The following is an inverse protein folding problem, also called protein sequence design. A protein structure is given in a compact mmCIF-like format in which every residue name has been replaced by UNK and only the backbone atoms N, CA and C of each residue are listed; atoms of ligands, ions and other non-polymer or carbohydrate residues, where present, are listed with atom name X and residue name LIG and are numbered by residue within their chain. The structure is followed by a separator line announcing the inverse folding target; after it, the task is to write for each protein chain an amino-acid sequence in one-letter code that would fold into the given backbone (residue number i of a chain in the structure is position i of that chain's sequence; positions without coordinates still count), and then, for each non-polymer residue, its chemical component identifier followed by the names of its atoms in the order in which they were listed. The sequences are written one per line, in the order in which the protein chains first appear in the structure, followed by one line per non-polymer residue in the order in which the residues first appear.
data_IF_854138913714
#
_entry.id   IF_854138913714
#
_cell.length_a   1.000
_cell.length_b   1.000
_cell.length_c   1.000
_cell.angle_alpha   90.00
_cell.angle_beta   90.00
_cell.angle_gamma   90.00
#
_symmetry.space_group_name_H-M   'P 1'
#
loop_
_entity.id
_entity.type
_entity.pdbx_description
1 polymer ?
#
# COMPACT_ATOMS: atom_id res chain seq x y z
N UNK A 1 14.26 -17.50 -9.49
CA UNK A 1 13.83 -16.20 -10.01
C UNK A 1 14.82 -16.06 -11.60
N UNK A 2 13.96 -16.10 -12.56
CA UNK A 2 14.32 -15.58 -13.48
C UNK A 2 13.59 -13.93 -13.40
N UNK A 3 14.42 -12.69 -14.22
CA UNK A 3 13.78 -11.17 -14.47
C UNK A 3 14.17 -10.72 -15.34
N UNK A 4 13.77 -10.39 -16.10
CA UNK A 4 13.80 -9.82 -17.41
C UNK A 4 13.02 -8.31 -17.76
N UNK A 5 13.81 -7.05 -17.56
CA UNK A 5 13.11 -6.02 -16.83
C UNK A 5 13.39 -5.27 -18.54
N UNK A 6 12.10 -5.16 -19.10
CA UNK A 6 11.91 -4.35 -20.40
C UNK A 6 10.96 -3.00 -19.88
N UNK A 7 11.64 -2.25 -19.39
CA UNK A 7 10.39 -0.93 -18.51
C UNK A 7 10.63 -0.12 -20.12
N UNK A 8 9.24 0.73 -20.33
CA UNK A 8 8.88 1.36 -21.51
C UNK A 8 9.40 0.74 -22.77
N UNK A 9 8.27 -0.30 -23.17
CA UNK A 9 8.79 -0.60 -24.20
C UNK A 9 8.35 0.47 -25.12
N UNK A 10 9.08 1.16 -26.07
CA UNK A 10 9.17 2.01 -27.55
C UNK A 10 10.76 1.35 -28.26
N UNK A 11 10.20 1.56 -29.83
CA UNK A 11 11.37 1.42 -30.50
C UNK A 11 12.59 3.06 -30.77
N UNK A 12 13.28 2.51 -29.89
CA UNK A 12 14.00 3.69 -29.99
C UNK A 12 15.04 3.62 -31.47
N UNK A 13 16.03 5.03 -31.18
CA UNK A 13 17.03 4.57 -32.66
C UNK A 13 18.09 3.51 -32.41
N UNK A 14 19.17 3.38 -33.20
CA UNK A 14 20.04 2.03 -33.13
C UNK A 14 21.36 3.04 -32.34
N UNK A 15 21.36 1.94 -31.43
CA UNK A 15 22.73 2.10 -30.33
C UNK A 15 24.27 2.50 -30.95
N UNK A 16 24.80 3.08 -31.02
CA UNK A 16 26.14 3.22 -31.51
C UNK A 16 27.23 2.60 -30.51
N UNK A 17 27.38 1.51 -31.17
CA UNK A 17 28.02 0.52 -30.88
C UNK A 17 29.51 0.63 -30.61
N UNK A 18 29.85 1.27 -31.50
CA UNK A 18 31.40 2.20 -31.52
C UNK A 18 31.25 3.41 -32.17
N UNK A 19 32.68 4.38 -32.19
CA UNK A 19 32.47 5.68 -32.84
C UNK A 19 31.77 5.47 -34.76
N UNK A 20 31.06 6.09 -34.89
CA UNK A 20 30.31 5.75 -35.91
C UNK A 20 29.84 4.41 -36.44
N UNK A 21 29.92 3.10 -35.65
CA UNK A 21 29.04 2.42 -35.71
C UNK A 21 27.79 2.20 -34.94
N UNK A 22 26.18 1.62 -35.35
CA UNK A 22 25.08 1.70 -35.34
C UNK A 22 24.72 0.38 -35.25
N UNK A 23 24.26 -0.54 -34.09
CA UNK A 23 23.78 -1.08 -33.77
C UNK A 23 22.44 -1.90 -34.74
N UNK A 24 22.15 -2.74 -35.75
CA UNK A 24 21.74 -3.45 -36.94
C UNK A 24 20.02 -3.49 -36.52
N UNK A 25 19.89 -3.90 -34.82
CA UNK A 25 18.78 -3.56 -34.06
C UNK A 25 18.58 -2.32 -33.48
N UNK A 26 17.07 -1.87 -33.63
CA UNK A 26 16.51 -0.82 -32.84
C UNK A 26 15.54 -1.60 -31.73
N UNK A 27 16.63 -0.24 -30.48
CA UNK A 27 16.52 -1.10 -28.97
C UNK A 27 15.04 -1.02 -28.60
N UNK A 28 14.60 -2.34 -27.88
CA UNK A 28 13.30 -2.25 -27.13
C UNK A 28 13.26 -2.01 -26.49
N UNK A 29 12.64 -1.21 -25.74
CA UNK A 29 12.69 -0.31 -24.29
C UNK A 29 13.90 0.71 -24.00
N UNK A 30 13.78 1.66 -22.84
CA UNK A 30 14.88 2.25 -22.15
C UNK A 30 15.78 1.85 -21.28
N UNK A 31 15.28 0.31 -20.46
CA UNK A 31 16.04 -0.30 -19.73
C UNK A 31 15.89 -1.84 -20.05
N UNK A 32 17.22 -2.33 -19.51
CA UNK A 32 16.99 -4.27 -19.82
C UNK A 32 18.08 -3.92 -18.63
N UNK A 33 17.66 -5.34 -18.21
CA UNK A 33 18.40 -5.96 -17.11
C UNK A 33 17.62 -6.82 -16.61
N UNK A 34 18.43 -8.77 -16.95
CA UNK A 34 18.19 -9.62 -17.35
C UNK A 34 19.59 -10.39 -15.91
N UNK A 35 18.80 -11.29 -15.03
CA UNK A 35 19.22 -11.75 -13.91
C UNK A 35 18.63 -13.45 -13.61
N UNK A 36 19.32 -14.08 -13.27
CA UNK A 36 18.54 -15.34 -12.54
C UNK A 36 19.57 -16.08 -11.70
N UNK A 37 18.14 -16.18 -10.66
CA UNK A 37 18.79 -16.24 -9.11
C UNK A 37 18.50 -17.47 -8.18
N UNK A 38 18.74 -18.13 -7.83
CA UNK A 38 18.87 -19.39 -7.10
C UNK A 38 18.46 -18.65 -5.29
N UNK A 39 17.76 -18.17 -4.82
CA UNK A 39 17.82 -17.79 -3.44
C UNK A 39 17.42 -19.08 -2.64
N UNK A 40 17.63 -19.00 -1.17
CA UNK A 40 17.78 -19.60 -0.28
C UNK A 40 16.96 -19.46 1.17
N UNK A 41 15.69 -20.05 1.41
CA UNK A 41 15.34 -19.40 2.97
C UNK A 41 14.71 -20.42 3.18
N UNK A 42 14.90 -20.84 4.63
CA UNK A 42 14.00 -21.46 5.48
C UNK A 42 13.60 -20.98 6.81
N UNK A 43 13.17 -21.83 7.68
CA UNK A 43 13.05 -21.62 9.17
C UNK A 43 12.55 -22.44 9.94
N UNK A 44 13.54 -22.59 10.87
CA UNK A 44 12.97 -23.53 12.33
C UNK A 44 12.10 -22.89 13.23
N UNK A 45 11.42 -23.44 14.26
CA UNK A 45 10.44 -22.76 14.84
C UNK A 45 10.02 -23.75 16.33
N UNK A 46 10.66 -23.04 18.01
CA UNK A 46 10.05 -23.86 19.14
C UNK A 46 8.98 -22.88 19.11
N UNK A 47 8.31 -23.89 20.34
CA UNK A 47 6.77 -22.75 20.86
C UNK A 47 6.81 -24.01 21.91
N UNK A 48 6.39 -23.61 22.97
CA UNK A 48 5.36 -24.28 24.33
C UNK A 48 4.08 -23.10 24.54
N UNK A 49 3.43 -24.43 24.95
CA UNK A 49 2.07 -23.60 25.26
C UNK A 49 1.66 -24.16 26.94
N UNK A 50 1.83 -22.98 27.80
CA UNK A 50 1.46 -23.68 29.30
C UNK A 50 0.20 -23.36 29.50
N UNK A 51 -0.21 -24.02 29.97
CA UNK A 51 -1.87 -24.01 31.16
C UNK A 51 -1.94 -23.98 32.13
N UNK A 52 -2.02 -23.14 32.97
CA UNK A 52 -1.99 -22.85 34.63
C UNK A 52 -3.32 -22.29 34.54
N UNK A 53 -4.25 -22.46 35.85
CA UNK A 53 -5.42 -22.14 36.64
C UNK A 53 -6.17 -20.83 35.43
N UNK A 54 -6.67 -21.46 34.09
CA UNK A 54 -7.30 -20.47 33.24
C UNK A 54 -6.42 -19.57 32.59
N UNK A 55 -5.05 -19.31 32.81
CA UNK A 55 -3.54 -18.77 32.32
C UNK A 55 -3.38 -19.79 30.91
N UNK A 56 -3.57 -19.06 29.81
CA UNK A 56 -2.92 -19.72 28.66
C UNK A 56 -1.83 -18.36 28.19
N UNK A 57 -0.90 -19.42 28.52
CA UNK A 57 1.04 -18.33 27.82
C UNK A 57 1.45 -19.51 26.86
N UNK A 58 1.68 -18.64 25.30
CA UNK A 58 2.47 -19.28 24.48
C UNK A 58 3.40 -18.66 23.92
N UNK A 59 4.45 -18.92 24.48
CA UNK A 59 6.20 -18.80 24.43
C UNK A 59 6.51 -19.33 23.04
N UNK A 60 6.96 -18.51 22.06
CA UNK A 60 8.15 -19.00 21.34
C UNK A 60 9.00 -18.58 20.30
N UNK A 61 9.77 -19.38 19.65
CA UNK A 61 10.96 -18.40 19.02
C UNK A 61 11.43 -19.01 18.01
N UNK A 62 11.06 -18.25 16.49
CA UNK A 62 11.37 -18.42 15.25
C UNK A 62 12.98 -18.05 14.74
N UNK A 63 13.44 -19.07 14.49
CA UNK A 63 14.79 -19.05 13.51
C UNK A 63 14.65 -19.17 12.00
N UNK A 64 14.65 -17.53 11.54
CA UNK A 64 15.01 -17.94 10.22
C UNK A 64 16.45 -17.69 9.66
N UNK A 65 16.57 -18.49 8.44
CA UNK A 65 17.37 -18.48 7.71
C UNK A 65 17.25 -17.74 6.36
N UNK A 66 18.44 -16.94 5.24
CA UNK A 66 18.03 -16.49 3.92
C UNK A 66 19.52 -16.54 3.46
N UNK A 67 19.68 -16.62 2.00
CA UNK A 67 20.82 -16.63 1.55
C UNK A 67 20.72 -15.99 0.18
N UNK A 68 21.18 -14.45 0.20
CA UNK A 68 20.37 -14.22 -1.78
C UNK A 68 21.08 -15.33 -3.06
N UNK A 69 21.99 -15.52 -2.69
CA UNK A 69 22.38 -16.95 -3.53
C UNK A 69 23.78 -16.76 -4.59
N UNK A 70 24.48 -17.73 -5.05
CA UNK A 70 25.55 -17.79 -5.27
C UNK A 70 25.85 -16.89 -6.64
N UNK A 71 24.80 -16.40 -7.19
CA UNK A 71 24.88 -15.15 -8.31
C UNK A 71 25.52 -13.94 -6.97
N UNK A 72 24.45 -13.73 -6.32
CA UNK A 72 24.50 -12.35 -5.64
C UNK A 72 26.49 -12.52 -5.07
N UNK A 73 26.89 -13.72 -4.31
CA UNK A 73 28.10 -14.13 -3.83
C UNK A 73 29.26 -13.99 -4.88
N UNK A 74 29.19 -14.15 -6.13
CA UNK A 74 30.15 -14.49 -7.23
C UNK A 74 30.43 -13.09 -7.66
N UNK A 75 28.96 -11.89 -7.88
CA UNK A 75 29.00 -10.44 -7.81
C UNK A 75 29.70 -9.84 -6.58
N UNK A 76 29.15 -9.96 -5.37
CA UNK A 76 30.31 -9.26 -4.25
C UNK A 76 31.91 -9.15 -4.21
N UNK A 77 32.04 -11.19 -4.97
CA UNK A 77 33.71 -11.05 -4.89
C UNK A 77 34.22 -10.38 -6.60
N UNK A 78 33.36 -9.92 -7.64
CA UNK A 78 33.86 -9.14 -8.30
C UNK A 78 33.82 -7.83 -8.68
N UNK A 79 35.40 -7.36 -8.40
CA UNK A 79 35.96 -6.01 -8.65
C UNK A 79 34.84 -5.22 -9.81
N UNK A 80 34.37 -6.06 -11.09
CA UNK A 80 34.15 -4.81 -12.37
C UNK A 80 32.45 -4.57 -11.69
N UNK A 81 31.67 -5.36 -10.59
CA UNK A 81 30.58 -5.13 -10.41
C UNK A 81 30.52 -4.11 -9.79
N UNK A 82 28.81 -2.87 -9.64
CA UNK A 82 28.86 -1.64 -9.51
C UNK A 82 28.52 -1.63 -8.04
N UNK A 83 28.96 -2.56 -7.00
CA UNK A 83 28.39 -2.74 -6.14
C UNK A 83 29.73 -1.97 -4.90
N UNK A 84 28.98 -1.32 -4.23
CA UNK A 84 30.18 -0.27 -3.04
C UNK A 84 31.30 -1.35 -2.56
N UNK A 85 32.23 -0.80 -2.06
CA UNK A 85 32.94 -1.52 -0.98
C UNK A 85 32.51 -1.53 -0.20
N UNK A 86 31.85 -0.49 0.87
CA UNK A 86 31.38 -0.51 2.03
C UNK A 86 29.98 -2.15 2.02
N UNK A 87 29.69 -1.84 1.17
CA UNK A 87 29.05 -2.83 1.07
C UNK A 87 29.14 -4.29 0.74
N UNK A 88 30.21 -4.64 0.56
CA UNK A 88 30.95 -5.62 0.16
C UNK A 88 31.60 -6.27 1.46
N UNK A 89 32.26 -4.98 2.38
CA UNK A 89 32.42 -5.17 3.27
C UNK A 89 31.36 -5.66 4.31
N UNK A 90 30.09 -5.19 4.14
CA UNK A 90 28.76 -5.17 5.61
C UNK A 90 28.20 -6.70 5.10
N UNK A 91 28.23 -6.94 3.91
CA UNK A 91 27.83 -7.89 3.21
C UNK A 91 28.45 -9.35 3.72
N UNK A 92 30.07 -9.27 3.99
CA UNK A 92 30.92 -10.38 4.61
C UNK A 92 30.79 -10.45 5.86
N UNK A 93 30.41 -9.48 6.36
CA UNK A 93 30.51 -9.00 8.02
C UNK A 93 29.00 -9.52 8.69
N UNK A 94 28.04 -9.59 7.99
CA UNK A 94 26.90 -9.89 7.99
C UNK A 94 26.33 -10.89 7.87
N UNK A 95 26.71 -11.70 7.13
CA UNK A 95 26.82 -13.18 6.83
C UNK A 95 27.67 -14.13 7.13
N UNK A 96 26.91 -15.22 6.85
CA UNK A 96 28.62 -16.50 7.27
C UNK A 96 28.21 -17.47 6.18
N UNK A 97 29.70 -17.97 5.96
CA UNK A 97 29.37 -18.86 5.27
C UNK A 97 29.63 -20.36 4.83
N UNK A 98 28.26 -21.11 4.54
CA UNK A 98 27.99 -22.59 4.81
C UNK A 98 27.93 -22.99 3.78
N UNK A 99 28.15 -24.54 3.20
CA UNK A 99 27.47 -24.87 1.95
C UNK A 99 28.47 -24.29 1.12
N UNK A 100 29.29 -23.68 0.75
CA UNK A 100 29.73 -22.72 -0.50
C UNK A 100 28.35 -21.57 -0.57
N UNK A 101 27.94 -21.14 0.02
CA UNK A 101 27.13 -19.86 -0.11
C UNK A 101 27.21 -18.70 0.99
N UNK A 102 26.62 -17.82 1.22
CA UNK A 102 26.73 -17.42 2.58
C UNK A 102 25.18 -16.59 2.62
N UNK A 103 24.35 -16.80 4.22
CA UNK A 103 23.26 -17.01 4.94
C UNK A 103 23.85 -15.77 6.10
N UNK A 104 22.30 -14.45 6.29
CA UNK A 104 22.27 -14.61 7.01
C UNK A 104 20.91 -15.04 7.77
N UNK A 105 20.89 -14.77 9.07
CA UNK A 105 20.03 -14.96 10.12
C UNK A 105 19.24 -14.11 10.38
N UNK A 106 18.50 -14.31 11.32
CA UNK A 106 17.49 -13.94 12.65
C UNK A 106 16.32 -14.59 13.30
N UNK A 107 16.43 -14.38 14.87
CA UNK A 107 15.58 -14.64 15.79
C UNK A 107 14.12 -13.92 16.04
N UNK A 108 13.43 -14.33 15.58
CA UNK A 108 11.83 -13.78 16.57
C UNK A 108 11.31 -14.72 16.85
N UNK A 109 11.50 -13.68 18.24
CA UNK A 109 10.27 -14.01 19.63
C UNK A 109 8.85 -13.88 19.49
N UNK A 110 8.16 -14.41 19.88
CA UNK A 110 6.46 -14.04 20.25
C UNK A 110 5.86 -14.80 21.72
N UNK A 111 5.53 -14.33 22.05
CA UNK A 111 4.41 -14.02 23.42
C UNK A 111 3.07 -13.83 23.10
N UNK A 112 2.71 -14.55 23.67
CA UNK A 112 0.86 -14.58 23.67
C UNK A 112 1.07 -15.04 25.24
N UNK A 113 -0.08 -14.09 25.81
CA UNK A 113 -0.37 -14.39 27.43
C UNK A 113 -1.89 -14.17 27.79
N UNK A 114 -2.47 -15.05 27.81
CA UNK A 114 -4.52 -14.63 27.89
C UNK A 114 -4.97 -15.52 29.26
N UNK A 115 -5.31 -13.99 30.02
CA UNK A 115 -5.84 -14.32 31.48
C UNK A 115 -7.27 -14.53 31.79
N UNK A 116 -7.66 -15.66 32.16
CA UNK A 116 -9.14 -15.14 32.93
C UNK A 116 -9.38 -14.00 34.23
N UNK A 117 -9.77 -13.02 33.74
CA UNK A 117 -9.92 -11.85 34.48
C UNK A 117 -11.43 -12.67 35.79
N UNK A 118 -12.60 -13.01 35.34
CA UNK A 118 -13.64 -13.16 35.54
C UNK A 118 -14.01 -14.64 34.25
N UNK A 119 -15.35 -14.97 34.43
CA UNK A 119 -15.79 -16.03 33.93
C UNK A 119 -15.98 -15.88 32.26
N UNK A 120 -16.65 -14.52 32.13
CA UNK A 120 -17.05 -13.79 31.21
C UNK A 120 -15.64 -12.45 30.91
N UNK A 121 -14.63 -12.69 31.41
CA UNK A 121 -13.39 -10.97 31.29
C UNK A 121 -12.42 -11.69 31.12
N UNK A 122 -11.62 -11.80 29.70
CA UNK A 122 -10.20 -12.48 29.11
C UNK A 122 -9.63 -10.84 29.26
N UNK A 123 -8.51 -10.62 29.99
CA UNK A 123 -7.16 -9.86 29.24
C UNK A 123 -6.05 -10.48 28.52
N UNK A 124 -5.69 -10.63 27.42
CA UNK A 124 -4.58 -10.57 26.83
C UNK A 124 -3.71 -10.09 26.15
N UNK A 125 -2.42 -10.39 26.12
CA UNK A 125 -1.26 -9.93 25.75
C UNK A 125 -0.56 -10.39 24.73
N UNK A 126 -0.33 -9.72 23.76
CA UNK A 126 0.40 -10.22 22.38
C UNK A 126 2.10 -9.50 22.35
N UNK A 127 2.64 -10.08 22.07
CA UNK A 127 4.08 -9.88 21.64
C UNK A 127 4.84 -10.28 20.34
N UNK A 128 5.24 -10.18 19.77
CA UNK A 128 6.00 -10.77 17.91
C UNK A 128 6.51 -9.64 17.27
N UNK A 129 7.73 -10.39 16.89
CA UNK A 129 8.56 -10.35 16.04
C UNK A 129 8.05 -10.92 14.85
N UNK A 130 7.84 -10.16 13.23
CA UNK A 130 7.45 -11.12 12.11
C UNK A 130 8.54 -10.36 10.97
N UNK A 131 8.63 -10.69 9.68
CA UNK A 131 9.90 -10.40 8.56
C UNK A 131 8.91 -10.57 7.51
N UNK A 132 9.41 -9.44 6.51
CA UNK A 132 8.93 -9.40 5.03
C UNK A 132 10.36 -9.03 4.19
N UNK A 133 10.60 -10.45 3.56
CA UNK A 133 11.78 -10.27 2.51
C UNK A 133 11.70 -8.91 1.86
N UNK A 134 12.73 -8.52 1.38
CA UNK A 134 13.02 -7.69 0.54
C UNK A 134 12.62 -8.20 -1.12
N UNK A 135 12.01 -6.96 -2.16
CA UNK A 135 11.60 -7.63 -3.26
C UNK A 135 12.76 -7.90 -4.13
N UNK A 136 12.79 -8.97 -4.99
CA UNK A 136 14.19 -9.60 -5.63
C UNK A 136 14.85 -8.00 -6.90
N UNK A 137 13.86 -7.24 -7.13
CA UNK A 137 14.48 -6.59 -7.55
C UNK A 137 15.47 -5.30 -6.87
N UNK A 138 15.06 -5.07 -6.00
CA UNK A 138 15.87 -4.34 -4.65
C UNK A 138 17.36 -4.91 -4.37
N UNK A 139 17.28 -6.27 -4.41
CA UNK A 139 18.48 -6.91 -4.51
C UNK A 139 19.52 -7.52 -5.34
N UNK A 140 18.57 -7.86 -6.82
CA UNK A 140 19.68 -7.91 -7.59
C UNK A 140 19.34 -7.50 -9.07
N UNK A 141 18.66 -6.21 -9.15
CA UNK A 141 18.91 -5.36 -10.36
C UNK A 141 20.27 -4.68 -10.26
N UNK A 142 20.55 -4.58 -11.75
CA UNK A 142 21.65 -3.49 -12.33
C UNK A 142 23.50 -4.18 -11.97
N UNK A 143 22.96 -5.42 -10.93
CA UNK A 143 24.56 -5.64 -10.37
C UNK A 143 25.15 -6.76 -11.30
N UNK A 144 25.12 -6.96 -12.11
CA UNK A 144 25.66 -7.64 -13.49
C UNK A 144 26.57 -6.55 -14.39
N UNK A 145 27.90 -6.49 -14.51
CA UNK A 145 28.64 -5.61 -15.14
C UNK A 145 28.15 -5.17 -16.41
N UNK A 146 27.88 -6.45 -17.17
CA UNK A 146 27.56 -6.41 -18.71
C UNK A 146 26.19 -5.83 -18.97
N UNK A 147 25.43 -5.84 -17.92
CA UNK A 147 24.21 -5.19 -18.11
C UNK A 147 23.97 -3.24 -17.82
N UNK A 148 24.88 -3.15 -17.04
CA UNK A 148 25.98 -1.89 -16.21
C UNK A 148 25.27 -0.74 -17.53
N UNK A 149 25.99 -0.78 -18.33
CA UNK A 149 26.33 -0.12 -20.04
C UNK A 149 25.43 0.07 -20.46
N UNK A 150 24.37 -0.97 -20.69
CA UNK A 150 22.90 -1.06 -20.90
C UNK A 150 21.56 -0.52 -20.43
N UNK A 151 22.08 -0.50 -19.05
CA UNK A 151 20.59 -0.24 -18.77
C UNK A 151 20.76 1.25 -18.39
N UNK A 152 19.71 2.11 -18.69
CA UNK A 152 19.91 3.55 -18.64
C UNK A 152 19.60 4.14 -16.94
N UNK A 153 20.01 3.16 -15.91
CA UNK A 153 19.20 2.86 -14.74
C UNK A 153 20.67 3.55 -13.76
N UNK A 154 19.14 4.67 -12.96
CA UNK A 154 19.94 5.31 -11.68
C UNK A 154 19.58 4.32 -10.44
N UNK A 155 19.04 3.19 -10.41
CA UNK A 155 18.37 1.86 -9.35
C UNK A 155 19.77 0.78 -9.57
N UNK A 156 20.73 0.96 -8.31
CA UNK A 156 21.00 -0.50 -8.10
C UNK A 156 20.46 -0.88 -7.04
N UNK A 157 20.56 -2.78 -7.19
CA UNK A 157 20.34 -3.87 -6.27
C UNK A 157 21.20 -3.68 -5.37
N UNK A 158 20.91 -4.29 -3.99
CA UNK A 158 21.71 -3.84 -2.98
C UNK A 158 21.71 -5.57 -2.20
N UNK A 159 22.63 -6.70 -2.54
CA UNK A 159 23.12 -7.47 -1.69
C UNK A 159 22.63 -7.75 -0.21
N UNK A 160 23.21 -6.29 -0.25
CA UNK A 160 22.89 -6.63 1.64
C UNK A 160 21.80 -6.17 1.95
N UNK A 161 20.70 -6.28 1.58
CA UNK A 161 19.85 -5.91 1.88
C UNK A 161 18.88 -6.84 3.04
N UNK A 162 18.55 -6.80 4.37
CA UNK A 162 18.56 -7.32 5.15
C UNK A 162 16.46 -7.43 4.99
N UNK A 163 15.53 -8.72 5.38
CA UNK A 163 14.07 -8.28 5.77
C UNK A 163 14.07 -7.24 6.70
N UNK A 164 12.65 -6.64 6.11
CA UNK A 164 12.10 -5.35 7.35
C UNK A 164 11.43 -6.47 8.43
N UNK A 165 11.41 -5.99 9.40
CA UNK A 165 10.93 -6.40 10.94
C UNK A 165 9.93 -5.48 11.16
N UNK A 166 8.84 -6.21 11.72
CA UNK A 166 7.95 -5.57 12.33
C UNK A 166 7.58 -6.45 13.82
N UNK A 167 7.66 -5.32 14.52
CA UNK A 167 7.47 -5.79 16.23
C UNK A 167 6.37 -5.30 16.63
N UNK A 168 5.45 -6.02 17.02
CA UNK A 168 3.88 -5.91 17.32
C UNK A 168 3.88 -6.02 18.76
N UNK A 169 2.87 -5.33 19.42
CA UNK A 169 2.68 -5.30 20.77
C UNK A 169 1.19 -5.29 20.74
N UNK A 170 0.53 -6.00 21.89
CA UNK A 170 -1.23 -6.04 21.84
C UNK A 170 -1.14 -6.17 22.97
N UNK A 171 -1.99 -5.40 24.15
CA UNK A 171 -2.92 -5.67 24.71
C UNK A 171 -4.66 -5.02 24.53
N UNK A 172 -4.88 -6.31 25.23
CA UNK A 172 -6.90 -6.55 24.86
C UNK A 172 -7.57 -7.04 25.87
N UNK A 173 -8.89 -6.17 26.11
CA UNK A 173 -9.55 -6.77 26.92
C UNK A 173 -11.36 -7.58 26.20
N UNK A 174 -11.71 -8.54 26.66
CA UNK A 174 -12.66 -9.07 25.96
C UNK A 174 -13.76 -9.67 27.10
N UNK A 175 -14.27 -8.85 27.21
CA UNK A 175 -15.85 -8.89 28.14
C UNK A 175 -17.20 -9.64 27.08
N UNK A 176 -17.94 -10.39 27.43
CA UNK A 176 -18.91 -10.93 27.10
C UNK A 176 -20.28 -10.21 28.26
N UNK A 177 -20.57 -9.63 27.42
CA UNK A 177 -21.68 -8.38 28.15
C UNK A 177 -22.75 -9.36 28.92
N UNK A 178 -23.47 -9.64 27.63
CA UNK A 178 -24.35 -11.06 28.06
C UNK A 178 -24.21 -12.17 27.42
N UNK A 179 -24.77 -12.71 27.37
CA UNK A 179 -24.78 -14.40 26.47
C UNK A 179 -24.52 -14.02 25.27
N UNK A 180 -25.61 -12.57 24.51
CA UNK A 180 -26.04 -12.69 23.33
C UNK A 180 -24.54 -11.04 23.24
N UNK A 181 -24.03 -10.16 23.74
CA UNK A 181 -23.05 -9.19 23.64
C UNK A 181 -21.78 -9.63 23.68
N UNK A 182 -20.93 -9.20 22.69
CA UNK A 182 -19.33 -9.29 23.25
C UNK A 182 -18.85 -7.99 23.05
N UNK A 183 -18.02 -7.41 23.66
CA UNK A 183 -17.06 -6.12 23.67
C UNK A 183 -15.31 -6.64 23.39
N UNK A 184 -14.65 -6.43 22.46
CA UNK A 184 -13.63 -6.23 22.63
C UNK A 184 -13.12 -4.89 22.25
N UNK A 185 -11.70 -4.26 23.48
CA UNK A 185 -11.06 -3.33 23.31
C UNK A 185 -9.52 -3.84 23.23
N UNK A 186 -8.64 -3.56 22.21
CA UNK A 186 -7.40 -3.62 22.26
C UNK A 186 -6.50 -2.32 21.72
N UNK A 187 -5.54 -2.19 22.49
CA UNK A 187 -4.48 -1.05 22.06
C UNK A 187 -3.41 -1.75 21.44
N UNK A 188 -3.00 -1.17 20.38
CA UNK A 188 -1.63 -1.99 19.91
C UNK A 188 -0.71 -0.96 19.31
N UNK A 189 0.35 -1.79 19.05
CA UNK A 189 1.71 -0.77 18.82
C UNK A 189 2.49 -1.45 17.56
N UNK A 190 2.81 -1.06 16.67
CA UNK A 190 3.58 -1.72 15.64
C UNK A 190 4.40 -1.12 15.48
N UNK A 191 6.50 -1.67 15.46
CA UNK A 191 7.58 -0.71 15.23
C UNK A 191 8.13 -1.22 14.16
N UNK A 192 8.37 -0.94 12.90
CA UNK A 192 8.68 -1.51 11.42
C UNK A 192 10.12 -0.92 11.59
N UNK A 193 10.98 -1.61 11.21
CA UNK A 193 12.31 -1.58 11.34
C UNK A 193 12.98 -2.10 9.71
N UNK A 194 14.38 -1.44 9.53
CA UNK A 194 15.17 -2.40 8.26
C UNK A 194 14.00 -2.01 7.14
N UNK A 195 13.37 -0.44 7.18
CA UNK A 195 12.47 -0.48 6.46
C UNK A 195 13.44 0.00 4.73
N UNK A 196 13.14 -0.55 3.55
CA UNK A 196 13.63 -0.49 2.26
C UNK A 196 13.81 1.07 1.68
N UNK A 197 14.82 1.62 2.13
CA UNK A 197 14.60 3.45 1.39
C UNK A 197 15.48 3.34 0.46
N UNK A 198 15.48 4.46 -0.60
CA UNK A 198 16.70 4.93 -1.56
C UNK A 198 17.45 6.11 -0.98
N UNK A 199 18.81 5.87 -1.44
CA UNK A 199 19.64 6.79 -1.05
C UNK A 199 20.33 7.09 -2.72
N UNK A 200 20.80 8.32 -2.76
CA UNK A 200 22.37 8.43 -3.93
C UNK A 200 23.34 8.06 -3.28
N UNK A 201 24.28 7.45 -4.10
CA UNK A 201 25.75 7.05 -4.09
C UNK A 201 26.60 8.08 -4.99
N UNK A 202 27.67 7.93 -4.91
CA UNK A 202 29.15 7.84 -5.94
C UNK A 202 29.06 6.49 -6.07
N UNK A 203 29.28 5.93 -7.69
CA UNK A 203 30.07 5.14 -8.16
C UNK A 203 30.52 5.18 -9.29
N UNK A 204 31.85 4.67 -9.71
CA UNK A 204 32.65 4.95 -10.39
C UNK A 204 32.00 3.78 -11.65
N UNK A 205 31.40 4.61 -12.81
CA UNK A 205 31.14 3.71 -13.95
C UNK A 205 32.14 2.70 -14.92
N UNK A 206 32.15 2.17 -15.54
CA UNK A 206 33.29 1.35 -16.18
C UNK A 206 34.32 1.93 -16.71
N UNK A 207 34.01 3.79 -16.88
CA UNK A 207 35.22 4.09 -17.54
C UNK A 207 35.98 4.96 -16.17
N UNK A 208 35.53 4.58 -15.63
CA UNK A 208 36.15 5.02 -14.09
C UNK A 208 35.68 6.59 -13.73
N UNK A 209 34.47 6.95 -14.32
CA UNK A 209 34.19 8.48 -14.25
C UNK A 209 33.23 8.28 -13.07
N UNK A 210 32.64 9.26 -11.47
CA UNK A 210 32.16 8.74 -11.14
C UNK A 210 30.48 9.24 -11.46
N UNK A 211 29.66 8.67 -11.54
CA UNK A 211 28.59 8.76 -11.38
C UNK A 211 27.38 8.55 -10.24
N UNK A 212 25.95 9.01 -10.11
CA UNK A 212 25.70 9.18 -8.84
C UNK A 212 24.33 8.15 -9.54
N UNK A 213 24.16 7.33 -8.41
CA UNK A 213 23.34 6.04 -8.70
C UNK A 213 22.14 6.42 -7.11
N UNK A 214 20.96 5.50 -8.10
CA UNK A 214 19.60 5.38 -7.02
C UNK A 214 20.31 3.87 -5.84
N UNK A 215 20.36 3.78 -4.48
CA UNK A 215 20.89 2.39 -4.12
C UNK A 215 19.68 1.91 -2.77
N UNK A 216 19.33 1.24 -3.18
CA UNK A 216 18.32 0.65 -1.52
C UNK A 216 18.95 0.49 -0.44
N UNK A 217 18.71 0.66 0.45
CA UNK A 217 19.10 0.76 2.17
C UNK A 217 17.93 -0.15 2.44
N UNK A 218 18.58 -1.03 4.16
CA UNK A 218 17.68 -1.13 5.38
C UNK A 218 17.81 0.43 5.95
N UNK A 219 17.34 1.47 5.87
CA UNK A 219 17.37 3.01 6.28
C UNK A 219 16.23 3.55 6.63
N UNK A 220 15.11 3.15 7.09
CA UNK A 220 14.01 3.84 7.18
C UNK A 220 13.49 2.75 8.67
N UNK A 221 12.36 3.96 8.96
CA UNK A 221 11.44 3.42 10.15
C UNK A 221 9.98 3.74 9.49
N UNK A 222 9.10 2.81 10.49
CA UNK A 222 7.37 3.40 10.46
C UNK A 222 6.94 2.66 11.73
N UNK A 223 6.32 3.57 12.44
CA UNK A 223 5.07 3.08 13.64
C UNK A 223 3.86 3.49 13.23
N UNK A 224 3.12 2.22 13.77
CA UNK A 224 1.72 2.60 13.78
C UNK A 224 0.86 2.19 15.43
N UNK A 225 0.42 2.95 15.71
CA UNK A 225 -0.33 2.50 17.09
C UNK A 225 -1.85 3.54 17.06
N UNK A 226 -2.50 2.60 18.18
CA UNK A 226 -4.20 2.26 18.17
C UNK A 226 -4.43 2.02 18.86
N UNK A 227 -6.09 2.37 19.11
CA UNK A 227 -7.33 1.68 20.26
C UNK A 227 -7.99 1.07 18.95
N UNK A 228 -8.46 0.01 19.61
CA UNK A 228 -9.78 -0.92 18.72
C UNK A 228 -11.03 -1.27 19.35
N UNK A 229 -11.96 -0.91 19.32
CA UNK A 229 -12.98 -1.37 20.24
C UNK A 229 -13.89 -2.13 19.03
N UNK A 230 -14.58 -2.91 19.36
CA UNK A 230 -15.45 -4.36 18.52
C UNK A 230 -16.18 -4.89 19.63
N UNK A 231 -17.93 -4.10 18.92
CA UNK A 231 -19.31 -4.80 19.48
C UNK A 231 -19.56 -5.73 18.64
N UNK A 232 -20.07 -6.88 19.76
CA UNK A 232 -20.65 -8.02 18.68
C UNK A 232 -22.28 -7.96 19.32
N UNK A 233 -23.02 -8.28 18.44
CA UNK A 233 -24.31 -8.20 19.05
C UNK A 233 -25.28 -9.18 18.07
N UNK A 234 -25.33 -10.29 19.17
CA UNK A 234 -26.54 -11.57 18.39
C UNK A 234 -28.13 -11.09 18.94
N UNK A 235 -29.05 -11.00 17.99
CA UNK A 235 -30.52 -10.62 18.93
C UNK A 235 -31.21 -12.07 17.99
N UNK A 236 -31.35 -12.81 19.18
CA UNK A 236 -31.94 -14.28 18.69
C UNK A 236 -31.09 -15.39 17.95
N UNK A 237 -31.90 -15.99 16.96
CA UNK A 237 -31.50 -17.05 15.80
C UNK A 237 -31.16 -16.24 14.46
N UNK A 238 -31.62 -14.71 14.23
CA UNK A 238 -32.44 -14.32 13.34
C UNK A 238 -31.63 -13.49 12.58
N UNK A 239 -30.80 -12.34 14.16
CA UNK A 239 -29.99 -10.70 13.79
C UNK A 239 -28.59 -11.22 14.42
N UNK A 240 -27.49 -10.79 13.71
CA UNK A 240 -26.40 -10.29 14.63
C UNK A 240 -25.90 -9.36 13.99
N UNK A 241 -25.20 -8.64 14.48
CA UNK A 241 -24.50 -7.06 13.84
C UNK A 241 -22.88 -7.52 14.39
N UNK A 242 -22.18 -6.51 13.97
CA UNK A 242 -20.95 -6.15 14.53
C UNK A 242 -21.19 -4.48 14.43
N UNK A 243 -20.24 -3.93 15.35
CA UNK A 243 -19.71 -2.80 14.75
C UNK A 243 -18.04 -2.74 15.54
N UNK A 244 -17.21 -2.44 14.54
CA UNK A 244 -15.49 -1.99 15.17
C UNK A 244 -15.61 -0.80 14.75
N UNK A 245 -14.83 0.13 15.78
CA UNK A 245 -14.20 1.03 15.52
C UNK A 245 -12.63 1.10 16.18
N UNK A 246 -11.49 1.74 14.74
CA UNK A 246 -10.43 2.18 14.86
C UNK A 246 -9.82 3.55 15.01
N UNK A 247 -9.32 3.79 15.98
CA UNK A 247 -8.47 4.84 15.85
C UNK A 247 -6.90 4.48 15.91
N UNK A 248 -6.43 5.13 15.06
CA UNK A 248 -4.95 4.66 14.80
C UNK A 248 -3.84 5.65 14.12
N UNK A 249 -2.84 5.97 14.38
CA UNK A 249 -1.54 7.03 14.07
C UNK A 249 -0.50 6.43 13.40
N UNK A 250 -0.51 6.49 11.62
CA UNK A 250 0.98 5.74 11.83
C UNK A 250 1.53 7.02 11.20
N UNK A 251 3.17 6.94 11.48
CA UNK A 251 4.30 8.09 11.36
C UNK A 251 5.53 7.29 10.65
N UNK A 252 6.07 8.08 10.41
CA UNK A 252 7.33 7.30 9.96
C UNK A 252 8.43 8.39 8.95
N UNK A 253 9.55 7.65 8.57
CA UNK A 253 10.40 8.22 7.71
C UNK A 253 9.94 8.48 6.18
N UNK A 254 9.30 7.76 5.76
CA UNK A 254 9.00 7.06 4.11
C UNK A 254 7.58 6.29 4.00
N UNK A 255 6.66 6.98 3.39
CA UNK A 255 5.43 6.04 3.55
C UNK A 255 5.59 4.80 2.28
N UNK A 256 6.53 5.05 1.57
CA UNK A 256 7.25 4.13 0.12
C UNK A 256 8.73 4.23 0.74
N UNK A 257 9.01 3.29 -0.33
CA UNK A 257 10.30 2.71 -1.18
C UNK A 257 10.75 3.60 -1.82
N UNK A 258 10.00 4.34 -2.23
CA UNK A 258 10.53 5.51 -3.66
C UNK A 258 10.56 7.19 -3.20
N UNK A 259 9.78 6.93 -1.69
CA UNK A 259 9.87 8.48 -1.24
C UNK A 259 11.04 9.21 -1.45
N UNK A 260 11.86 8.47 -0.97
CA UNK A 260 13.27 9.24 -1.06
C UNK A 260 13.98 9.47 -2.14
N UNK A 261 13.22 8.62 -3.06
CA UNK A 261 13.95 8.71 -4.69
C UNK A 261 12.96 10.18 -5.14
N UNK A 262 12.09 10.54 -5.32
CA UNK A 262 11.39 11.17 -5.04
C UNK A 262 11.48 13.02 -4.68
N UNK A 263 12.32 12.51 -3.08
CA UNK A 263 12.68 13.81 -2.75
C UNK A 263 13.89 14.39 -3.43
N UNK A 264 15.05 13.16 -4.18
CA UNK A 264 16.52 13.31 -4.56
C UNK A 264 16.42 13.76 -6.33
N UNK A 265 15.05 13.76 -6.40
CA UNK A 265 14.56 13.98 -8.03
C UNK A 265 13.88 15.25 -8.15
N UNK A 266 13.73 15.89 -6.57
CA UNK A 266 13.27 17.66 -6.23
C UNK A 266 11.47 17.70 -6.80
N UNK A 267 11.42 16.06 -6.49
CA UNK A 267 9.22 16.24 -6.87
C UNK A 267 9.09 16.28 -5.16
N UNK A 268 9.82 16.33 -4.24
CA UNK A 268 9.51 16.01 -3.05
C UNK A 268 10.35 16.49 -1.77
N UNK A 269 9.86 17.43 -0.80
CA UNK A 269 10.97 17.71 0.19
C UNK A 269 10.81 16.79 1.07
N UNK A 270 11.85 16.02 1.74
CA UNK A 270 11.94 14.92 2.61
C UNK A 270 12.93 15.73 3.86
N UNK A 271 12.67 16.07 4.42
CA UNK A 271 13.72 16.32 5.97
C UNK A 271 14.02 15.20 6.45
N UNK A 272 15.25 14.77 6.35
CA UNK A 272 15.98 14.05 6.40
C UNK A 272 16.31 13.73 8.12
N UNK A 273 15.37 13.18 9.19
CA UNK A 273 15.25 13.25 10.31
C UNK A 273 13.42 13.45 10.95
N UNK A 274 12.87 13.92 9.69
CA UNK A 274 11.60 14.43 11.03
C UNK A 274 10.68 13.29 10.61
N UNK A 275 9.96 13.13 11.90
CA UNK A 275 9.23 11.76 11.77
C UNK A 275 8.04 12.51 11.29
N UNK A 276 7.28 12.12 10.64
CA UNK A 276 5.69 12.46 9.47
C UNK A 276 4.79 11.97 9.74
N UNK A 277 3.57 12.21 9.66
CA UNK A 277 2.63 11.45 9.27
C UNK A 277 2.97 10.39 8.05
N UNK A 278 2.22 8.88 7.73
CA UNK A 278 2.56 8.58 6.32
C UNK A 278 1.31 8.79 5.30
N UNK A 279 1.55 8.04 4.20
CA UNK A 279 0.65 8.61 3.19
C UNK A 279 -1.02 7.89 3.36
N UNK A 280 -0.48 6.60 3.66
CA UNK A 280 -1.21 5.51 3.81
C UNK A 280 -2.32 5.61 5.52
N UNK A 281 -1.51 7.17 6.20
CA UNK A 281 -2.52 6.66 7.78
C UNK A 281 -3.70 7.39 7.60
N UNK A 282 -4.44 6.48 7.91
CA UNK A 282 -6.05 6.86 8.38
C UNK A 282 -6.54 6.93 9.62
N UNK A 283 -6.32 8.45 10.99
CA UNK A 283 -6.61 7.86 11.66
C UNK A 283 -8.21 7.58 12.30
N UNK A 284 -8.96 7.65 11.34
CA UNK A 284 -10.29 6.40 11.32
C UNK A 284 -10.88 6.09 10.58
N UNK A 285 -10.83 4.22 11.26
CA UNK A 285 -11.98 3.17 10.38
C UNK A 285 -13.40 3.11 11.31
N UNK A 286 -13.88 3.22 10.50
CA UNK A 286 -15.40 2.54 11.43
C UNK A 286 -16.05 1.78 10.41
N UNK A 287 -16.49 0.10 11.26
CA UNK A 287 -17.12 -0.57 10.04
C UNK A 287 -18.30 -1.25 10.95
N UNK A 288 -19.49 -1.13 10.07
CA UNK A 288 -20.49 -1.97 10.68
C UNK A 288 -21.15 -3.00 9.66
N UNK A 289 -21.56 -3.86 10.24
CA UNK A 289 -22.12 -5.17 9.56
C UNK A 289 -23.48 -5.50 10.15
N UNK A 290 -24.77 -5.50 9.46
CA UNK A 290 -26.09 -6.68 9.93
C UNK A 290 -25.99 -7.91 9.62
N UNK A 291 -26.22 -9.05 9.81
CA UNK A 291 -26.90 -10.38 9.33
C UNK A 291 -28.38 -10.51 9.52
N UNK A 292 -28.96 -10.15 8.64
CA UNK A 292 -30.93 -10.82 9.05
C UNK A 292 -30.70 -12.19 8.80
N UNK A 293 -31.41 -13.41 8.83
CA UNK A 293 -31.44 -14.20 8.46
C UNK A 293 -32.95 -14.67 8.71
N UNK A 294 -34.11 -14.87 8.08
CA UNK A 294 -35.34 -15.66 8.09
C UNK A 294 -35.93 -17.18 7.82
N UNK A 295 -35.75 -17.85 8.18
CA UNK A 295 -36.44 -19.48 7.32
C UNK A 295 -37.87 -19.23 7.57
N UNK A 296 -38.22 -20.80 7.05
CA UNK A 296 -39.45 -20.74 7.40
C UNK A 296 -40.37 -20.54 8.66
N UNK A 297 -39.92 -20.96 9.46
CA UNK A 297 -40.59 -20.78 10.75
C UNK A 297 -40.71 -19.58 11.04
N UNK A 298 -40.15 -18.57 10.86
CA UNK A 298 -39.52 -17.32 11.55
C UNK A 298 -39.61 -16.49 10.61
N UNK A 299 -40.76 -15.94 9.95
CA UNK A 299 -40.51 -14.66 9.32
C UNK A 299 -40.72 -13.68 9.15
N UNK A 300 -39.84 -12.38 8.60
CA UNK A 300 -39.69 -11.26 9.18
C UNK A 300 -41.14 -10.75 9.17
N UNK A 301 -41.26 -9.90 10.05
CA UNK A 301 -42.61 -9.34 10.96
C UNK A 301 -43.57 -10.65 10.68
N UNK A 302 -43.21 -11.68 11.12
CA UNK A 302 -44.36 -12.58 10.91
C UNK A 302 -45.17 -12.79 9.57
N UNK A 303 -44.62 -11.95 8.49
CA UNK A 303 -44.82 -11.89 7.29
C UNK A 303 -44.65 -13.21 6.25
N UNK A 304 -45.40 -14.96 5.78
CA UNK A 304 -44.69 -15.27 5.30
C UNK A 304 -44.24 -15.36 4.27
N UNK A 305 -44.26 -14.34 3.62
CA UNK A 305 -43.33 -14.03 1.72
C UNK A 305 -41.94 -13.44 2.15
N UNK A 306 -41.63 -13.17 3.08
CA UNK A 306 -40.57 -12.80 3.89
C UNK A 306 -39.86 -13.98 5.23
N UNK A 307 -40.19 -15.08 4.55
CA UNK A 307 -39.27 -16.15 5.59
C UNK A 307 -37.97 -16.44 4.08
N UNK A 308 -37.01 -17.63 4.45
CA UNK A 308 -36.25 -18.05 3.44
C UNK A 308 -35.56 -16.66 3.07
N UNK A 309 -35.30 -16.01 3.96
CA UNK A 309 -34.35 -14.46 3.55
C UNK A 309 -33.12 -14.51 3.88
N UNK A 310 -31.97 -14.13 3.28
CA UNK A 310 -31.12 -13.36 3.89
C UNK A 310 -30.67 -11.88 3.77
N UNK A 311 -30.09 -10.61 4.59
CA UNK A 311 -30.16 -9.91 4.04
C UNK A 311 -28.58 -9.79 4.85
N UNK A 312 -27.51 -8.94 4.26
CA UNK A 312 -26.18 -8.66 4.80
C UNK A 312 -26.01 -7.16 4.47
N UNK A 313 -25.58 -6.35 5.22
CA UNK A 313 -25.65 -4.89 4.64
C UNK A 313 -24.54 -5.04 5.81
N UNK A 314 -23.27 -3.89 5.14
CA UNK A 314 -22.24 -3.21 5.71
C UNK A 314 -22.05 -2.38 5.19
N UNK A 315 -21.11 -1.23 6.14
CA UNK A 315 -20.37 0.09 6.17
C UNK A 315 -19.40 0.17 6.20
N UNK A 316 -18.84 0.82 5.83
CA UNK A 316 -17.27 1.54 6.38
C UNK A 316 -17.34 2.61 5.96
N UNK A 317 -17.13 3.67 7.13
CA UNK A 317 -16.58 4.64 7.00
C UNK A 317 -15.17 5.05 7.62
N UNK A 318 -13.99 5.76 6.43
CA UNK A 318 -12.58 5.63 6.96
C UNK A 318 -12.40 7.88 6.93
N UNK A 319 -11.56 7.63 7.59
CA UNK A 319 -10.93 9.07 7.30
C UNK A 319 -10.38 8.87 5.73
N UNK A 320 -10.09 10.81 5.38
CA UNK A 320 -9.52 10.94 3.94
C UNK A 320 -7.81 10.28 4.06
N UNK A 321 -7.31 10.36 2.81
CA UNK A 321 -6.26 9.93 2.44
C UNK A 321 -5.41 10.90 2.82
N UNK A 322 -4.03 10.79 3.26
CA UNK A 322 -3.26 12.05 4.03
C UNK A 322 -2.32 12.48 2.53
N UNK A 323 -2.26 14.07 2.67
CA UNK A 323 -1.41 14.66 1.58
C UNK A 323 -0.33 15.66 2.28
N UNK A 324 0.24 16.51 1.40
CA UNK A 324 1.26 17.65 1.50
C UNK A 324 0.35 18.48 0.85
N UNK A 325 -0.15 19.85 1.55
CA UNK A 325 -0.36 20.55 1.00
C UNK A 325 0.62 21.52 0.10
N UNK A 326 0.22 22.05 -1.19
CA UNK A 326 0.78 22.71 -1.96
C UNK A 326 0.04 23.97 -2.27
N UNK A 327 0.99 24.90 -2.50
CA UNK A 327 0.46 26.45 -3.33
C UNK A 327 0.45 26.01 -4.62
N UNK A 328 -0.70 26.78 -4.67
CA UNK A 328 -0.59 27.00 -6.70
C UNK A 328 0.01 28.69 -7.07
N UNK A 329 0.73 28.24 -7.72
CA UNK A 329 1.84 29.80 -8.34
C UNK A 329 1.73 30.12 -9.61
N UNK A 330 0.58 29.52 -9.84
CA UNK A 330 0.23 29.92 -11.50
C UNK A 330 -0.04 29.10 -12.53
N UNK A 331 0.47 29.07 -13.51
CA UNK A 331 0.58 28.16 -14.88
C UNK A 331 1.73 28.36 -15.76
N UNK A 332 1.55 27.18 -16.52
CA UNK A 332 2.98 26.93 -17.21
C UNK A 332 2.64 27.74 -18.43
N UNK A 333 3.88 27.97 -18.97
CA UNK A 333 3.70 29.12 -20.33
C UNK A 333 4.44 27.76 -21.48
N UNK A 334 3.67 28.05 -22.49
CA UNK A 334 4.14 27.65 -24.08
C UNK A 334 5.86 27.72 -24.12
N UNK A 335 6.53 27.08 -23.79
CA UNK A 335 8.26 27.59 -24.11
C UNK A 335 8.78 28.63 -25.38
N UNK A 336 8.14 27.97 -26.36
CA UNK A 336 8.05 28.46 -28.15
C UNK A 336 6.90 30.09 -28.40
N UNK A 337 5.99 30.04 -27.95
CA UNK A 337 5.43 30.78 -28.07
C UNK A 337 5.06 31.86 -27.10
N UNK A 338 5.70 31.39 -25.63
CA UNK A 338 5.33 32.61 -24.11
C UNK A 338 4.24 32.75 -23.87
N UNK A 339 2.92 31.64 -24.55
CA UNK A 339 1.76 32.01 -23.77
C UNK A 339 1.12 30.73 -22.90
N UNK A 340 0.49 31.17 -21.93
CA UNK A 340 0.04 30.29 -21.00
C UNK A 340 -0.66 29.24 -21.07
N UNK A 341 0.08 28.10 -20.99
CA UNK A 341 -0.78 26.92 -21.40
C UNK A 341 -2.06 26.20 -20.97
N UNK A 342 -2.12 26.92 -19.77
CA UNK A 342 -3.34 26.69 -19.01
C UNK A 342 -3.01 25.45 -18.40
N UNK A 343 -1.66 24.94 -17.95
CA UNK A 343 -1.45 24.03 -17.01
C UNK A 343 -1.31 24.39 -15.89
N UNK A 344 -1.79 24.17 -14.49
CA UNK A 344 -1.35 25.01 -12.97
C UNK A 344 -0.17 24.49 -13.01
N UNK A 345 0.37 25.23 -12.20
CA UNK A 345 1.65 24.98 -11.29
C UNK A 345 1.63 24.94 -10.14
N UNK A 346 1.84 23.97 -9.24
CA UNK A 346 1.86 23.62 -7.43
C UNK A 346 3.07 23.61 -7.39
N UNK A 347 3.49 24.47 -5.94
CA UNK A 347 4.92 24.09 -5.65
C UNK A 347 5.05 23.64 -4.03
N UNK A 348 5.54 22.85 -3.90
CA UNK A 348 5.52 22.21 -2.78
C UNK A 348 6.00 23.01 -1.34
N UNK A 349 5.42 23.14 -0.86
CA UNK A 349 6.11 24.12 0.76
C UNK A 349 6.87 23.57 1.23
N UNK A 350 8.03 23.88 1.21
CA UNK A 350 9.73 23.56 1.65
C UNK A 350 9.56 23.30 3.23
N UNK A 351 8.59 23.12 4.00
CA UNK A 351 8.18 22.59 5.10
C UNK A 351 7.88 21.18 5.53
N UNK A 352 9.32 20.35 5.94
CA UNK A 352 9.67 18.82 6.27
C UNK A 352 7.89 18.57 7.12
N UNK A 353 7.57 19.30 8.11
CA UNK A 353 6.56 19.48 9.18
C UNK A 353 5.20 19.25 8.59
N UNK A 354 4.58 19.67 7.15
CA UNK A 354 4.15 19.79 6.51
C UNK A 354 4.04 18.46 5.88
N UNK A 355 4.84 17.55 5.29
CA UNK A 355 4.38 16.71 4.64
C UNK A 355 3.49 15.53 5.13
N UNK A 356 2.52 15.22 4.54
CA UNK A 356 1.09 14.41 4.65
C UNK A 356 0.94 14.91 6.04
N UNK A 357 1.04 16.14 6.10
CA UNK A 357 0.23 17.01 7.49
C UNK A 357 -1.33 17.15 7.50
N UNK A 358 -1.80 17.41 5.96
CA UNK A 358 -3.11 17.23 6.09
C UNK A 358 -4.30 15.69 5.46
N UNK A 359 -5.49 16.01 5.32
CA UNK A 359 -6.57 14.93 5.77
C UNK A 359 -7.19 14.98 4.59
N UNK A 360 -7.42 14.57 3.48
CA UNK A 360 -9.03 15.23 2.69
C UNK A 360 -10.00 14.55 2.86
N UNK A 361 -10.96 14.32 1.85
CA UNK A 361 -12.62 13.90 2.35
C UNK A 361 -12.48 12.36 2.62
N UNK A 362 -13.23 12.30 3.47
CA UNK A 362 -13.82 10.77 4.14
C UNK A 362 -14.02 10.27 3.10
N UNK A 363 -13.90 8.92 3.53
CA UNK A 363 -14.21 7.99 2.43
C UNK A 363 -16.08 7.06 3.54
N UNK A 364 -16.97 6.71 2.79
CA UNK A 364 -17.95 6.28 2.87
C UNK A 364 -18.66 4.95 1.94
N UNK A 365 -18.69 4.25 2.41
CA UNK A 365 -19.33 2.78 1.43
C UNK A 365 -20.15 2.32 2.22
N UNK A 366 -21.47 1.75 1.41
CA UNK A 366 -22.40 1.02 2.18
C UNK A 366 -22.61 -0.53 0.57
N UNK A 367 -22.59 -1.08 1.45
CA UNK A 367 -22.77 -2.63 0.41
C UNK A 367 -23.72 -3.94 1.19
N UNK A 368 -24.82 -3.85 0.04
CA UNK A 368 -26.33 -4.75 0.12
C UNK A 368 -25.77 -6.22 -0.47
N UNK A 369 -26.50 -7.65 0.16
CA UNK A 369 -26.32 -8.51 -0.49
C UNK A 369 -27.61 -9.23 0.24
N UNK A 370 -28.68 -9.38 -0.46
CA UNK A 370 -29.61 -9.89 -0.51
C UNK A 370 -30.09 -11.06 -1.04
N UNK A 371 -30.56 -11.76 -0.24
CA UNK A 371 -30.25 -13.52 -0.83
C UNK A 371 -31.87 -14.45 -0.67
N UNK A 372 -33.20 -15.11 -1.32
CA UNK A 372 -33.98 -15.23 -1.39
C UNK A 372 -34.07 -16.86 -1.85
N UNK A 373 -34.31 -17.53 -0.78
CA UNK A 373 -34.54 -19.28 -1.37
C UNK A 373 -36.22 -19.61 -1.51
N UNK A 374 -36.76 -20.20 -2.53
CA UNK A 374 -37.43 -20.93 -2.78
C UNK A 374 -37.54 -22.07 -3.09
N UNK A 375 -38.21 -23.47 -2.46
CA UNK A 375 -38.76 -24.60 -3.14
C UNK A 375 -39.36 -25.00 -3.67
N UNK A 376 -39.39 -25.57 -4.96
CA UNK A 376 -40.41 -25.66 -5.97
C UNK A 376 -40.45 -27.03 -6.57
N UNK A 377 -40.83 -27.62 -6.02
CA UNK A 377 -41.19 -29.17 -6.63
C UNK A 377 -39.83 -30.00 -6.03
N UNK A 378 -39.03 -29.93 -5.40
CA UNK A 378 -38.30 -30.52 -4.35
C UNK A 378 -36.97 -30.21 -5.21
N UNK A 379 -37.14 -28.98 -5.56
CA UNK A 379 -35.20 -28.35 -6.30
C UNK A 379 -35.57 -27.05 -5.28
N UNK A 380 -34.43 -26.51 -4.77
CA UNK A 380 -34.21 -25.91 -3.95
C UNK A 380 -33.63 -24.51 -5.37
N UNK A 381 -34.05 -23.30 -5.23
CA UNK A 381 -33.67 -22.18 -5.78
C UNK A 381 -33.34 -21.34 -5.05
N UNK A 382 -32.19 -20.18 -5.29
CA UNK A 382 -31.87 -19.28 -4.67
C UNK A 382 -31.87 -18.11 -5.39
N UNK A 383 -32.20 -16.66 -5.40
CA UNK A 383 -31.96 -15.52 -6.44
C UNK A 383 -31.52 -14.74 -5.27
N UNK A 384 -30.63 -14.34 -5.59
CA UNK A 384 -29.21 -13.19 -4.82
C UNK A 384 -29.21 -11.62 -5.81
N UNK A 385 -29.38 -10.89 -4.69
CA UNK A 385 -28.89 -9.09 -5.55
C UNK A 385 -27.80 -8.85 -4.98
N UNK A 386 -26.71 -8.44 -5.62
CA UNK A 386 -25.37 -7.75 -4.85
C UNK A 386 -25.41 -5.97 -5.01
N UNK A 387 -25.71 -5.19 -4.30
CA UNK A 387 -25.45 -3.75 -4.30
C UNK A 387 -24.31 -3.44 -3.64
N UNK A 388 -23.15 -3.00 -4.82
CA UNK A 388 -21.90 -2.44 -3.90
C UNK A 388 -21.95 -1.03 -3.88
N UNK A 389 -21.65 -0.15 -3.05
CA UNK A 389 -21.38 1.08 -2.89
C UNK A 389 -23.80 1.26 -3.32
N UNK A 390 -24.07 0.75 -2.29
CA UNK A 390 -25.98 1.26 -2.47
C UNK A 390 -26.11 2.70 -2.25
N UNK A 391 -25.36 3.98 -1.80
CA UNK A 391 -25.57 5.02 -1.87
C UNK A 391 -24.86 5.78 -3.06
N UNK A 392 -24.11 4.82 -3.69
CA UNK A 392 -23.00 5.75 -4.59
C UNK A 392 -22.47 7.20 -4.58
N UNK A 393 -22.06 6.56 -3.40
CA UNK A 393 -20.75 8.03 -2.54
C UNK A 393 -20.06 7.99 -3.62
N UNK A 394 -19.17 8.71 -4.08
CA UNK A 394 -18.48 9.49 -4.80
C UNK A 394 -17.43 9.33 -3.55
N UNK A 395 -16.48 8.38 -3.72
CA UNK A 395 -15.03 8.73 -2.93
C UNK A 395 -13.70 8.85 -3.52
N UNK A 396 -13.16 9.95 -3.42
CA UNK A 396 -11.99 10.42 -4.00
C UNK A 396 -10.91 9.45 -3.82
N UNK A 397 -10.24 8.51 -4.91
CA UNK A 397 -8.95 8.50 -5.38
C UNK A 397 -7.56 9.10 -4.96
N UNK A 398 -8.13 10.57 -5.54
CA UNK A 398 -6.66 11.25 -5.20
C UNK A 398 -7.29 12.74 -4.44
N UNK A 399 -6.74 13.22 -4.00
CA UNK A 399 -7.04 14.66 -2.99
C UNK A 399 -5.97 16.11 -3.83
N UNK A 400 -6.79 17.12 -4.47
CA UNK A 400 -6.22 18.14 -5.04
C UNK A 400 -5.64 18.60 -3.50
N UNK A 401 -4.17 18.94 -3.51
CA UNK A 401 -2.87 19.18 -2.67
C UNK A 401 -3.32 20.49 -2.08
N UNK A 402 -4.23 21.78 -3.47
CA UNK A 402 -4.16 23.07 -2.79
C UNK A 402 -5.72 23.23 -2.13
N UNK A 403 -6.60 22.37 -2.27
CA UNK A 403 -8.06 22.99 -1.55
C UNK A 403 -8.11 21.71 -0.71
N UNK A 404 -7.26 20.91 -0.69
CA UNK A 404 -7.88 19.59 -0.03
C UNK A 404 -8.98 18.89 -0.06
N UNK A 405 -9.72 19.12 -0.86
CA UNK A 405 -11.01 18.18 -1.16
C UNK A 405 -10.54 17.45 -2.84
N UNK A 406 -12.04 16.80 -2.78
CA UNK A 406 -11.92 15.71 -4.47
C UNK A 406 -12.40 16.88 -5.49
N UNK A 407 -11.71 16.79 -6.17
CA UNK A 407 -11.66 16.89 -7.53
C UNK A 407 -13.29 17.01 -8.47
N UNK A 408 -13.70 18.20 -9.02
CA UNK A 408 -15.10 18.17 -9.22
C UNK A 408 -15.12 17.45 -10.10
N UNK A 409 -16.35 17.24 -10.48
CA UNK A 409 -17.34 16.06 -11.20
C UNK A 409 -18.19 16.59 -12.18
N UNK A 410 -18.28 17.57 -12.19
CA UNK A 410 -19.94 18.71 -12.82
C UNK A 410 -18.88 19.26 -14.26
N UNK A 411 -19.12 18.98 -15.51
CA UNK A 411 -18.95 19.52 -16.58
C UNK A 411 -20.20 19.79 -17.60
N UNK A 412 -19.87 20.86 -18.54
CA UNK A 412 -18.76 21.77 -18.58
C UNK A 412 -19.13 22.63 -17.32
N UNK A 413 -18.47 23.53 -16.98
CA UNK A 413 -18.24 24.64 -16.20
C UNK A 413 -18.42 26.04 -17.28
N UNK A 414 -19.22 26.71 -16.55
CA UNK A 414 -19.22 28.08 -17.20
C UNK A 414 -18.30 29.13 -17.47
N UNK A 415 -17.75 29.87 -18.56
CA UNK A 415 -17.28 30.51 -18.60
C UNK A 415 -16.62 31.62 -17.43
N UNK A 416 -17.83 32.11 -16.45
CA UNK A 416 -17.56 33.00 -15.12
C UNK A 416 -17.27 31.90 -14.32
N UNK A 417 -17.63 30.81 -13.98
CA UNK A 417 -16.57 29.88 -13.18
C UNK A 417 -15.35 29.90 -13.13
N UNK A 418 -15.43 29.09 -14.51
CA UNK A 418 -13.59 29.29 -14.80
C UNK A 418 -12.78 30.43 -15.05
N UNK A 419 -13.78 32.03 -14.68
CA UNK A 419 -12.80 32.98 -14.64
C UNK A 419 -12.31 33.28 -13.20
N UNK A 420 -13.71 32.96 -12.47
CA UNK A 420 -13.66 33.22 -11.17
C UNK A 420 -12.27 32.44 -10.43
N UNK A 421 -12.26 30.60 -10.99
CA UNK A 421 -11.40 30.04 -10.43
C UNK A 421 -9.79 30.51 -10.52
N UNK A 422 -9.48 31.29 -11.84
CA UNK A 422 -8.48 31.73 -12.28
C UNK A 422 -8.10 33.35 -11.20
N UNK A 423 -9.03 34.06 -11.28
CA UNK A 423 -8.77 35.13 -10.38
C UNK A 423 -9.02 35.00 -8.97
N UNK A 424 -9.24 34.07 -8.53
CA UNK A 424 -9.08 33.65 -6.85
C UNK A 424 -7.68 32.77 -6.75
N UNK A 425 -7.43 32.39 -7.81
CA UNK A 425 -5.99 30.72 -7.92
C UNK A 425 -6.65 29.94 -6.86
N UNK A 426 -6.98 30.10 -6.25
CA UNK A 426 -7.98 28.32 -5.87
C UNK A 426 -8.17 27.72 -6.52
N UNK A 427 -8.15 26.49 -6.76
CA UNK A 427 -7.93 25.89 -8.20
C UNK A 427 -7.84 24.52 -7.74
N UNK A 428 -9.06 23.57 -8.14
CA UNK A 428 -9.37 22.66 -8.03
C UNK A 428 -9.43 21.97 -8.97
N UNK A 429 -9.07 22.35 -10.14
CA UNK A 429 -9.82 21.76 -11.94
C UNK A 429 -8.45 21.57 -12.37
N UNK A 430 -8.33 20.60 -13.06
CA UNK A 430 -7.08 20.14 -14.48
C UNK A 430 -7.21 21.05 -15.87
N UNK A 431 -5.79 20.88 -16.30
CA UNK A 431 -5.93 21.90 -17.35
C UNK A 431 -6.99 21.84 -18.57
N UNK A 432 -7.56 20.59 -18.26
CA UNK A 432 -8.76 20.39 -19.54
C UNK A 432 -9.70 20.61 -19.15
N UNK A 433 -10.23 21.43 -18.05
CA UNK A 433 -11.29 21.38 -17.54
C UNK A 433 -11.25 23.09 -17.85
N UNK A 434 -10.58 23.96 -18.24
CA UNK A 434 -10.29 25.68 -18.28
C UNK A 434 -10.30 25.83 -20.02
N UNK A 435 -10.18 24.97 -20.66
CA UNK A 435 -10.13 25.27 -22.15
C UNK A 435 -10.75 23.35 -22.71
N UNK A 436 -12.36 23.60 -23.03
CA UNK A 436 -12.84 22.39 -23.54
C UNK A 436 -11.77 21.34 -24.59
N UNK A 437 -11.13 22.50 -25.25
CA UNK A 437 -10.70 21.99 -26.20
C UNK A 437 -9.07 21.22 -26.43
N UNK A 438 -8.50 21.57 -25.02
CA UNK A 438 -7.28 21.23 -23.85
C UNK A 438 -7.69 19.68 -23.77
N UNK A 439 -6.81 18.87 -24.28
CA UNK A 439 -7.05 16.99 -23.61
C UNK A 439 -5.96 16.71 -23.07
N UNK A 440 -5.54 16.19 -22.33
CA UNK A 440 -4.04 15.43 -22.10
C UNK A 440 -4.09 14.71 -23.03
N UNK A 441 -2.94 13.63 -23.48
CA UNK A 441 -3.04 12.74 -23.98
C UNK A 441 -3.12 11.29 -23.26
N UNK A 442 -2.50 11.37 -22.01
CA UNK A 442 -2.13 10.75 -20.99
C UNK A 442 -3.57 9.87 -20.15
N UNK A 443 -4.31 11.10 -20.23
CA UNK A 443 -5.64 10.59 -20.30
C UNK A 443 -7.09 9.95 -21.17
N UNK A 444 -6.67 10.15 -22.26
CA UNK A 444 -7.06 9.69 -23.60
C UNK A 444 -7.85 10.68 -24.10
N UNK A 445 -7.73 11.92 -23.23
CA UNK A 445 -8.34 12.87 -24.04
C UNK A 445 -10.06 13.43 -23.15
N UNK A 446 -9.79 12.58 -22.01
CA UNK A 446 -10.93 12.56 -20.56
C UNK A 446 -10.32 14.13 -19.83
N UNK A 447 -10.97 15.03 -19.30
CA UNK A 447 -10.85 15.92 -18.51
C UNK A 447 -10.27 15.41 -17.07
N UNK A 448 -9.64 15.40 -16.79
CA UNK A 448 -8.75 14.55 -15.16
C UNK A 448 -9.69 14.75 -14.32
N UNK A 449 -10.56 15.61 -13.99
CA UNK A 449 -11.44 15.91 -12.96
C UNK A 449 -13.00 14.72 -13.02
N UNK A 450 -12.94 14.51 -14.92
CA UNK A 450 -13.97 13.57 -15.48
C UNK A 450 -13.24 12.36 -15.15
N UNK A 451 -12.02 11.90 -14.62
CA UNK A 451 -11.30 11.03 -15.11
C UNK A 451 -11.96 9.91 -13.67
N UNK A 452 -12.60 8.60 -14.61
CA UNK A 452 -12.82 7.72 -13.36
C UNK A 452 -11.95 7.14 -12.46
N UNK A 453 -10.18 7.44 -13.21
CA UNK A 453 -9.99 6.89 -11.71
C UNK A 453 -9.45 7.52 -11.00
N UNK A 454 -10.15 8.71 -10.66
CA UNK A 454 -9.90 9.59 -9.55
C UNK A 454 -10.80 9.49 -8.83
N UNK A 455 -11.69 8.49 -9.08
CA UNK A 455 -12.92 7.70 -7.99
C UNK A 455 -12.66 6.47 -7.63
N UNK A 456 -12.75 5.84 -6.72
CA UNK A 456 -13.47 4.55 -6.38
C UNK A 456 -14.70 4.12 -7.29
N UNK A 457 -14.68 3.35 -7.15
CA UNK A 457 -15.73 2.37 -7.58
C UNK A 457 -17.55 2.83 -7.40
N UNK A 458 -17.56 3.40 -8.32
CA UNK A 458 -19.47 3.22 -8.71
C UNK A 458 -19.94 2.67 -8.01
N UNK A 459 -21.53 2.68 -8.28
CA UNK A 459 -22.20 1.71 -7.47
C UNK A 459 -22.45 0.80 -8.50
N UNK A 460 -22.60 -0.52 -8.02
CA UNK A 460 -22.84 -1.78 -9.05
C UNK A 460 -23.63 -2.76 -8.86
N UNK A 461 -24.44 -3.32 -9.45
CA UNK A 461 -25.46 -4.70 -9.56
C UNK A 461 -24.88 -5.61 -9.87
N UNK A 462 -25.17 -6.44 -8.83
CA UNK A 462 -24.79 -8.43 -9.61
C UNK A 462 -26.27 -9.00 -9.06
N UNK A 463 -27.25 -9.41 -9.75
CA UNK A 463 -27.97 -10.25 -9.97
C UNK A 463 -28.05 -11.49 -10.39
N UNK A 464 -28.05 -12.65 -10.10
CA UNK A 464 -28.08 -14.21 -9.97
C UNK A 464 -29.11 -15.13 -9.20
N UNK A 465 -29.29 -16.37 -10.26
CA UNK A 465 -30.06 -17.31 -9.51
C UNK A 465 -28.94 -18.49 -9.94
N UNK A 466 -29.18 -19.50 -8.45
CA UNK A 466 -28.62 -20.64 -7.76
C UNK A 466 -29.64 -21.64 -7.98
N UNK A 467 -29.13 -22.87 -8.70
CA UNK A 467 -30.37 -24.23 -8.10
C UNK A 467 -29.62 -25.01 -7.98
N UNK A 468 -29.95 -25.72 -6.91
CA UNK A 468 -29.30 -26.63 -6.37
C UNK A 468 -30.33 -27.92 -6.28
N UNK A 469 -29.97 -28.79 -6.74
CA UNK A 469 -30.41 -30.68 -6.83
C UNK A 469 -30.38 -31.59 -6.41
#
# INVERSE_FOLDING_TARGET
YQWIDITRPWIGAPIEVAPGEFSETNRVGDRFDAWRVKPRRGAVYINDKIRYNGLIADIGARFEYWAPGKYVDDLVENPAAPIPDFIREEYRDSSYELFGLRYKFRILPKVSVSFPVRENQVLFFNYGHSTRIPHPTFVYSSLDPFYQNQASFADLGNPNLNPEVDISYEIGFRYQVTTNDALNLTAFWSDKYDFVTTQQIRVNDPTGRPVNRSFRINGDFARSRGLEATYLKRYKDWAQGQLAVTYSRAEGLSSTNNDNLQAISGQQVIGSNVETPLAWDRPWDIKGNIILTYDRTNPMFGFAPLNQMRLFLSAVWRSGIRYTPQEFVGFSRNPITGEEDWRPLYEQVQDPELRFSETGPSWFYMDLNFEKWFEIAGVELSAYLEVSNLLNNRNSAIVNPVTGEQYRTDYPLSAAELEQLRSDRSYDLPNSARDPRYQDPRDGGIPSYLNPANFLQPRQYVFGISVNF
#
